data_IF_249808397115
#
_entry.id   IF_249808397115
#
_cell.length_a   1.000
_cell.length_b   1.000
_cell.length_c   1.000
_cell.angle_alpha   90.00
_cell.angle_beta   90.00
_cell.angle_gamma   90.00
#
_symmetry.space_group_name_H-M   'P 1'
#
loop_
_entity.id
_entity.type
_entity.pdbx_description
1 polymer ?
#
# COMPACT_ATOMS: atom_id res chain seq x y z
N UNK A 1 -13.50 -10.58 -7.25
CA UNK A 1 -12.79 -9.31 -7.12
C UNK A 1 -12.12 -8.94 -5.55
N UNK A 2 -12.95 -9.58 -4.48
CA UNK A 2 -11.97 -9.10 -2.94
C UNK A 2 -11.21 -10.27 -2.97
N UNK A 3 -10.98 -11.66 -3.81
CA UNK A 3 -10.34 -13.13 -3.61
C UNK A 3 -8.59 -12.21 -3.67
N UNK A 4 -8.49 -11.15 -4.30
CA UNK A 4 -7.49 -10.56 -4.69
C UNK A 4 -6.79 -9.90 -3.79
N UNK A 5 -7.35 -9.28 -2.91
CA UNK A 5 -6.53 -8.40 -2.04
C UNK A 5 -6.38 -9.24 -0.82
N UNK A 6 -7.24 -10.24 -0.52
CA UNK A 6 -6.59 -11.18 0.50
C UNK A 6 -5.14 -12.06 0.00
N UNK A 7 -5.69 -12.54 -1.37
CA UNK A 7 -4.78 -13.18 -1.98
C UNK A 7 -3.36 -12.10 -2.45
N UNK A 8 -3.31 -11.27 -2.29
CA UNK A 8 -2.11 -10.96 -2.21
C UNK A 8 -1.01 -10.42 -0.72
N UNK A 9 -2.20 -10.22 0.33
CA UNK A 9 -1.53 -10.38 1.33
C UNK A 9 -1.16 -11.63 2.53
N UNK A 10 -1.81 -12.68 1.86
CA UNK A 10 -1.27 -14.54 2.27
C UNK A 10 -0.21 -14.84 1.32
N UNK A 11 -0.18 -14.01 0.28
CA UNK A 11 1.30 -14.58 -0.70
C UNK A 11 2.24 -13.95 -0.17
N UNK A 12 1.94 -12.43 -0.09
CA UNK A 12 3.36 -11.44 0.49
C UNK A 12 3.94 -11.74 1.82
N UNK A 13 2.65 -12.02 2.71
CA UNK A 13 3.55 -12.67 3.62
C UNK A 13 4.06 -14.10 4.04
N UNK A 14 3.72 -15.13 3.39
CA UNK A 14 4.16 -16.36 2.95
C UNK A 14 5.68 -16.58 2.44
N UNK A 15 5.78 -15.72 1.47
CA UNK A 15 7.19 -15.23 1.02
C UNK A 15 7.60 -14.97 1.90
N UNK A 16 7.48 -13.38 2.63
CA UNK A 16 8.48 -13.23 3.57
C UNK A 16 8.95 -13.76 4.80
N UNK A 17 7.86 -15.22 4.94
CA UNK A 17 7.85 -16.25 6.23
C UNK A 17 8.85 -17.00 5.70
N UNK A 18 8.89 -17.14 4.26
CA UNK A 18 9.52 -18.55 3.47
C UNK A 18 11.15 -18.34 3.48
N UNK A 19 11.45 -16.62 3.12
CA UNK A 19 12.56 -16.28 3.47
C UNK A 19 13.23 -15.60 4.58
N UNK A 20 12.30 -15.63 5.50
CA UNK A 20 12.95 -15.39 7.05
C UNK A 20 13.07 -16.69 7.71
N UNK A 21 12.34 -17.80 7.55
CA UNK A 21 12.83 -18.92 8.10
C UNK A 21 14.15 -19.49 7.08
N UNK A 22 14.39 -19.71 5.99
CA UNK A 22 15.51 -19.87 5.11
C UNK A 22 16.63 -19.12 5.51
N UNK A 23 16.58 -17.93 6.36
CA UNK A 23 17.76 -17.66 6.52
C UNK A 23 18.43 -18.30 7.43
N UNK A 24 19.82 -18.14 7.66
CA UNK A 24 20.49 -18.64 8.65
C UNK A 24 21.47 -17.43 9.39
N UNK A 25 21.15 -16.96 10.52
CA UNK A 25 21.26 -16.00 11.18
C UNK A 25 21.22 -16.27 12.74
N UNK A 26 22.29 -15.78 13.43
CA UNK A 26 22.06 -15.95 14.72
C UNK A 26 20.71 -15.42 15.39
N UNK A 27 20.11 -15.40 16.70
CA UNK A 27 18.87 -15.64 16.82
C UNK A 27 18.82 -13.54 17.22
N UNK A 28 19.86 -13.45 17.87
CA UNK A 28 20.25 -12.15 18.18
C UNK A 28 19.93 -10.83 17.04
N UNK A 29 20.30 -11.38 15.90
CA UNK A 29 20.25 -10.35 14.46
C UNK A 29 18.65 -10.80 13.90
N UNK A 30 17.99 -11.57 14.49
CA UNK A 30 17.00 -11.59 13.14
C UNK A 30 16.05 -10.51 13.74
N UNK A 31 15.52 -9.62 14.54
CA UNK A 31 14.93 -8.37 14.76
C UNK A 31 15.69 -7.50 13.89
N UNK A 32 17.23 -7.88 13.38
CA UNK A 32 17.22 -6.42 12.10
C UNK A 32 17.50 -7.15 11.32
N UNK A 33 17.20 -8.03 10.64
CA UNK A 33 17.03 -9.03 9.51
C UNK A 33 15.00 -8.42 9.43
N UNK A 34 14.10 -9.02 10.11
CA UNK A 34 13.16 -8.83 10.31
C UNK A 34 12.72 -6.96 9.82
N UNK A 35 13.38 -6.22 10.19
CA UNK A 35 13.46 -4.91 9.90
C UNK A 35 13.84 -4.40 8.89
N UNK A 36 14.27 -5.30 8.07
CA UNK A 36 15.10 -4.82 6.86
C UNK A 36 14.12 -5.14 6.13
N UNK A 37 13.12 -6.44 6.00
CA UNK A 37 12.32 -6.06 4.98
C UNK A 37 11.40 -5.38 4.56
N UNK A 38 10.88 -4.81 3.29
CA UNK A 38 10.19 -4.25 2.52
C UNK A 38 9.08 -5.13 1.78
N UNK A 39 8.09 -4.38 1.47
CA UNK A 39 6.88 -5.23 0.31
C UNK A 39 6.76 -3.77 -0.70
N UNK A 40 5.84 -4.45 -1.81
CA UNK A 40 5.49 -3.69 -2.46
C UNK A 40 4.60 -4.38 -3.34
N UNK A 41 3.13 -3.85 -2.67
CA UNK A 41 1.85 -3.55 -2.95
C UNK A 41 0.91 -3.03 -4.45
N UNK A 42 0.09 -3.77 -4.49
CA UNK A 42 -0.78 -2.94 -5.34
C UNK A 42 -1.80 -1.94 -4.83
N UNK A 43 -2.31 -1.23 -5.79
CA UNK A 43 -3.66 -0.71 -5.29
C UNK A 43 -4.34 -0.05 -6.75
N UNK A 44 -6.13 -0.93 -6.45
CA UNK A 44 -6.55 -0.51 -7.36
C UNK A 44 -8.06 0.47 -7.09
N UNK A 45 -8.44 0.65 -7.65
CA UNK A 45 -10.03 1.37 -8.08
C UNK A 45 -10.97 1.30 -6.88
N UNK A 46 -11.28 -0.35 -6.49
CA UNK A 46 -11.95 -0.67 -4.94
C UNK A 46 -10.75 -0.12 -3.43
N UNK A 47 -10.87 1.05 -3.60
CA UNK A 47 -10.02 2.09 -2.52
C UNK A 47 -10.43 1.99 -1.05
N UNK A 48 -11.80 1.52 -1.05
CA UNK A 48 -12.10 0.69 0.72
C UNK A 48 -11.86 -0.44 0.53
N UNK A 49 -11.48 -1.29 -0.13
CA UNK A 49 -10.52 -2.54 -0.45
C UNK A 49 -9.63 -2.56 0.26
N UNK A 50 -8.92 -1.67 -0.43
CA UNK A 50 -7.38 -1.50 -0.61
C UNK A 50 -6.67 -0.86 0.54
N UNK A 51 -7.72 -0.23 1.61
CA UNK A 51 -7.26 0.59 2.83
C UNK A 51 -7.37 -0.45 3.53
N UNK A 52 -8.68 -1.71 3.42
CA UNK A 52 -8.52 -2.63 4.38
C UNK A 52 -7.57 -3.69 4.25
N UNK A 53 -6.84 -3.83 3.06
CA UNK A 53 -5.85 -4.42 2.81
C UNK A 53 -4.10 -4.04 3.45
N UNK A 54 -4.54 -2.66 3.21
CA UNK A 54 -3.20 -2.03 3.68
C UNK A 54 -3.03 -2.47 5.35
N UNK A 55 -4.31 -1.78 6.14
CA UNK A 55 -4.63 -2.13 7.74
C UNK A 55 -4.05 -3.47 8.32
N UNK A 56 -4.58 -4.49 7.34
CA UNK A 56 -4.57 -5.78 7.78
C UNK A 56 -2.70 -6.01 7.31
N UNK A 57 -2.46 -6.06 6.61
CA UNK A 57 -1.10 -5.75 6.02
C UNK A 57 -0.08 -5.80 7.66
N UNK A 58 0.04 -4.08 8.08
CA UNK A 58 0.14 -3.90 8.82
C UNK A 58 -0.09 -4.69 9.92
N UNK A 59 -0.88 -4.68 10.72
CA UNK A 59 -1.89 -5.96 11.72
C UNK A 59 -1.04 -6.82 12.08
N UNK A 60 -1.00 -7.52 10.46
CA UNK A 60 -0.51 -9.16 10.58
C UNK A 60 1.21 -9.03 10.54
N UNK A 61 1.26 -8.25 9.70
CA UNK A 61 2.82 -7.84 9.95
C UNK A 61 3.59 -7.76 11.34
N UNK A 62 2.98 -6.46 11.79
CA UNK A 62 3.55 -6.21 13.75
C UNK A 62 3.09 -7.73 14.62
N UNK A 63 2.25 -8.41 14.19
CA UNK A 63 1.57 -9.71 14.96
C UNK A 63 2.69 -11.09 14.87
N UNK A 64 3.15 -10.80 13.08
CA UNK A 64 4.04 -11.87 13.14
C UNK A 64 5.33 -11.84 13.71
N UNK A 65 5.71 -10.68 13.39
CA UNK A 65 7.10 -10.36 14.32
C UNK A 65 7.31 -10.60 16.09
N UNK A 66 6.09 -9.51 16.57
CA UNK A 66 6.44 -10.51 17.90
C UNK A 66 5.81 -11.98 18.04
N UNK A 67 4.99 -12.68 17.67
CA UNK A 67 5.20 -13.82 18.23
C UNK A 67 5.60 -14.86 17.41
N UNK A 68 6.00 -14.97 16.22
CA UNK A 68 6.94 -15.96 15.72
C UNK A 68 8.71 -16.02 15.85
N UNK A 69 8.85 -14.31 15.46
CA UNK A 69 10.24 -13.85 15.38
C UNK A 69 10.71 -13.53 16.30
N UNK A 70 9.56 -13.03 17.63
CA UNK A 70 10.64 -12.24 18.81
C UNK A 70 11.12 -10.81 19.02
N UNK A 71 10.39 -9.92 17.79
CA UNK A 71 11.08 -8.81 17.45
C UNK A 71 10.30 -7.91 18.62
N UNK A 72 10.91 -7.72 19.51
CA UNK A 72 10.31 -6.89 20.61
C UNK A 72 10.28 -5.59 20.24
N UNK A 73 11.14 -4.47 19.39
CA UNK A 73 11.28 -3.35 19.39
C UNK A 73 9.98 -3.40 17.66
N UNK A 74 9.11 -2.18 18.15
CA UNK A 74 7.70 -1.85 17.84
C UNK A 74 8.13 -1.29 16.64
N UNK A 75 9.45 0.05 16.03
CA UNK A 75 10.36 0.34 15.29
C UNK A 75 10.67 -0.79 13.85
N UNK A 76 11.12 -1.58 14.29
CA UNK A 76 11.55 -2.94 13.81
C UNK A 76 10.30 -4.20 13.17
N UNK A 77 9.25 -4.22 13.78
CA UNK A 77 8.14 -4.24 13.23
C UNK A 77 7.29 -3.67 12.29
N UNK A 78 7.70 -2.08 11.83
CA UNK A 78 6.86 -1.62 11.09
C UNK A 78 6.62 -1.94 9.51
N UNK A 79 5.45 -2.32 9.09
CA UNK A 79 4.96 -2.61 7.50
C UNK A 79 5.98 -1.70 7.13
N UNK A 80 6.87 -1.74 6.20
CA UNK A 80 7.68 -1.35 5.19
C UNK A 80 6.76 -1.75 3.60
N UNK A 81 6.29 -0.15 3.11
CA UNK A 81 5.94 -0.83 1.69
C UNK A 81 6.03 0.34 0.69
N UNK A 82 6.40 0.55 -0.39
CA UNK A 82 5.75 1.18 -1.22
C UNK A 82 4.14 0.53 -2.12
N UNK A 83 3.49 1.17 -2.73
CA UNK A 83 2.18 1.12 -3.23
C UNK A 83 2.32 1.51 -5.17
N UNK A 84 2.40 0.71 -5.89
CA UNK A 84 1.66 0.59 -7.14
C UNK A 84 0.66 1.00 -7.31
N UNK A 85 0.12 2.39 -8.04
CA UNK A 85 -1.34 2.37 -8.24
C UNK A 85 -1.10 1.68 -9.98
N UNK A 86 -2.34 0.87 -9.76
CA UNK A 86 -2.18 -0.07 -10.80
C UNK A 86 -2.78 0.88 -12.11
N UNK A 87 -2.43 0.32 -13.14
CA UNK A 87 -2.59 1.02 -14.49
C UNK A 87 -3.83 -0.32 -15.06
N UNK A 88 -4.31 -1.41 -14.52
CA UNK A 88 -5.25 -2.10 -15.28
C UNK A 88 -6.52 -1.70 -15.58
N UNK A 89 -6.71 -0.99 -14.10
CA UNK A 89 -8.50 -0.12 -14.76
C UNK A 89 -8.50 1.22 -15.83
N UNK A 90 -7.53 0.88 -16.08
CA UNK A 90 -7.20 2.47 -17.00
C UNK A 90 -7.85 1.90 -18.49
N UNK A 91 -8.70 3.07 -19.61
CA UNK A 91 -9.34 2.43 -20.48
C UNK A 91 -8.66 3.89 -21.43
N UNK A 92 -8.60 3.13 -22.99
CA UNK A 92 -8.54 3.81 -24.13
C UNK A 92 -9.40 4.88 -24.21
N UNK A 93 -11.34 4.35 -23.88
CA UNK A 93 -11.89 4.70 -23.93
C UNK A 93 -11.81 6.23 -22.99
N UNK A 94 -12.77 7.33 -23.74
CA UNK A 94 -12.60 8.76 -22.83
C UNK A 94 -11.60 8.46 -21.42
N UNK A 95 -10.22 8.61 -21.97
CA UNK A 95 -8.91 8.45 -21.10
C UNK A 95 -9.03 9.92 -20.11
N UNK A 96 -9.51 10.61 -20.48
CA UNK A 96 -9.27 11.84 -19.22
C UNK A 96 -9.90 11.13 -17.76
N UNK A 97 -11.16 10.13 -17.93
CA UNK A 97 -10.90 9.44 -16.82
C UNK A 97 -10.40 8.98 -16.19
N UNK A 98 -9.50 8.35 -16.32
CA UNK A 98 -8.37 7.73 -15.77
C UNK A 98 -7.89 8.47 -14.58
N UNK A 99 -8.09 10.23 -14.91
CA UNK A 99 -7.56 10.89 -14.17
C UNK A 99 -8.52 10.77 -12.83
N UNK A 100 -9.25 10.87 -12.14
CA UNK A 100 -10.17 10.40 -11.41
C UNK A 100 -10.32 8.75 -10.98
N UNK A 101 -9.94 8.20 -11.68
CA UNK A 101 -9.89 6.93 -10.92
C UNK A 101 -8.25 6.40 -10.24
N UNK A 102 -7.60 7.21 -10.54
CA UNK A 102 -5.75 7.15 -10.65
C UNK A 102 -6.24 7.83 -9.36
N UNK A 103 -6.79 8.61 -8.50
CA UNK A 103 -6.92 9.57 -7.59
C UNK A 103 -7.36 8.95 -6.49
N UNK A 104 -9.17 8.26 -7.36
CA UNK A 104 -9.31 7.24 -5.88
C UNK A 104 -8.72 5.79 -5.34
N UNK A 105 -7.63 5.32 -6.63
CA UNK A 105 -6.69 4.52 -6.26
C UNK A 105 -5.78 5.05 -5.42
N UNK A 106 -4.90 6.10 -5.68
CA UNK A 106 -3.98 6.95 -4.27
C UNK A 106 -4.80 6.81 -2.96
N UNK A 107 -6.29 7.60 -3.01
CA UNK A 107 -7.08 7.44 -1.66
C UNK A 107 -7.03 5.87 -0.72
N UNK A 108 -7.17 4.93 -1.39
CA UNK A 108 -7.20 3.92 -0.95
C UNK A 108 -5.73 3.66 0.01
N UNK A 109 -4.69 4.50 -0.39
CA UNK A 109 -3.53 4.16 0.45
C UNK A 109 -2.98 5.36 1.24
N UNK A 110 -3.83 6.36 1.01
CA UNK A 110 -3.66 7.96 1.69
C UNK A 110 -4.39 8.02 2.67
N UNK A 111 -5.70 7.59 3.20
CA UNK A 111 -6.74 7.81 3.87
C UNK A 111 -6.44 7.33 4.82
N UNK A 112 -5.84 6.07 5.26
CA UNK A 112 -5.51 5.27 6.72
C UNK A 112 -3.97 5.71 7.02
N UNK A 113 -3.68 6.62 8.34
CA UNK A 113 -2.64 7.00 8.57
C UNK A 113 -2.00 5.92 9.36
N UNK A 114 -2.53 4.67 9.79
CA UNK A 114 -1.83 3.60 10.34
C UNK A 114 -1.48 2.53 9.62
N UNK A 115 -1.46 3.08 8.07
CA UNK A 115 -0.93 2.07 7.42
C UNK A 115 -0.28 2.74 5.65
N UNK A 116 0.38 3.61 6.19
CA UNK A 116 0.86 4.96 5.13
C UNK A 116 2.01 4.15 4.57
N UNK A 117 2.36 3.70 2.97
CA UNK A 117 2.86 3.92 2.04
C UNK A 117 3.80 4.87 2.20
N UNK A 118 5.32 4.45 1.86
CA UNK A 118 6.68 5.08 1.94
C UNK A 118 6.61 5.86 0.15
N UNK A 119 5.88 5.33 -0.52
CA UNK A 119 6.22 5.78 -1.97
C UNK A 119 4.64 5.39 -2.72
N UNK A 120 4.47 6.01 -3.85
CA UNK A 120 3.33 6.06 -4.13
C UNK A 120 3.53 6.22 -5.68
N UNK A 121 4.34 6.04 -6.53
CA UNK A 121 3.80 5.54 -7.73
C UNK A 121 2.80 5.29 -8.46
N UNK A 122 2.23 6.53 -9.33
CA UNK A 122 0.81 6.62 -9.81
C UNK A 122 1.10 6.33 -11.44
N UNK A 123 0.38 5.86 -12.56
CA UNK A 123 0.19 5.95 -13.68
C UNK A 123 0.10 6.82 -13.95
N UNK A 124 0.76 7.42 -15.44
CA UNK A 124 0.08 8.48 -16.47
C UNK A 124 -1.49 7.91 -16.73
N UNK A 125 -1.64 9.19 -16.90
CA UNK A 125 -3.91 9.25 -17.55
C UNK A 125 -3.74 8.47 -18.68
N UNK A 126 -2.72 8.39 -19.79
CA UNK A 126 -2.79 7.68 -20.65
C UNK A 126 -2.72 6.89 -21.14
N UNK A 127 -1.67 6.21 -19.87
CA UNK A 127 -1.01 5.01 -20.12
C UNK A 127 -1.59 3.59 -21.02
N UNK A 128 -3.25 3.69 -21.22
CA UNK A 128 -3.41 2.93 -21.50
C UNK A 128 -3.59 3.03 -23.14
N UNK A 129 -3.13 4.05 -24.01
CA UNK A 129 -3.07 4.83 -25.25
C UNK A 129 -1.82 4.55 -25.52
N UNK A 130 -0.56 3.92 -24.97
CA UNK A 130 0.55 3.86 -25.20
C UNK A 130 1.79 4.57 -24.33
N UNK A 131 3.20 5.11 -24.93
CA UNK A 131 4.15 5.40 -24.09
C UNK A 131 3.86 6.82 -23.58
N UNK A 132 3.94 7.47 -22.31
CA UNK A 132 3.59 8.48 -21.71
C UNK A 132 4.54 9.75 -21.87
N UNK A 133 3.91 10.44 -22.93
CA UNK A 133 4.92 11.69 -23.02
C UNK A 133 5.15 12.57 -21.35
N UNK A 134 6.32 13.63 -21.33
CA UNK A 134 7.00 13.80 -20.26
C UNK A 134 6.09 14.96 -19.44
N UNK A 135 5.20 15.64 -20.53
CA UNK A 135 3.41 16.03 -19.70
C UNK A 135 2.40 15.64 -18.79
N UNK A 136 2.51 14.08 -19.98
CA UNK A 136 1.03 13.31 -19.19
C UNK A 136 2.33 12.54 -17.70
N UNK A 137 3.17 12.65 -17.68
CA UNK A 137 3.87 12.02 -16.23
C UNK A 137 3.69 13.59 -15.33
N UNK A 138 3.24 14.75 -15.38
CA UNK A 138 3.45 15.93 -14.61
C UNK A 138 2.00 15.36 -13.85
N UNK A 139 0.67 15.28 -14.60
CA UNK A 139 0.00 14.75 -14.01
C UNK A 139 -0.41 13.94 -12.37
N UNK A 140 0.93 12.92 -12.57
CA UNK A 140 0.66 12.10 -11.72
C UNK A 140 1.35 12.37 -10.54
N UNK A 141 2.27 13.40 -10.67
CA UNK A 141 2.98 14.48 -9.82
C UNK A 141 1.91 15.74 -8.99
N UNK A 142 1.27 16.12 -10.03
CA UNK A 142 0.11 16.67 -9.40
C UNK A 142 -0.76 16.30 -9.11
N UNK A 143 -1.55 15.54 -9.23
CA UNK A 143 -2.20 14.24 -8.51
C UNK A 143 -1.96 14.27 -6.96
N UNK A 144 -0.65 13.92 -6.59
CA UNK A 144 0.09 13.56 -5.18
C UNK A 144 -0.04 14.95 -4.60
N UNK A 145 0.82 16.14 -5.37
CA UNK A 145 1.01 17.96 -4.52
C UNK A 145 -0.40 18.39 -4.51
N UNK A 146 -1.93 17.83 -5.23
CA UNK A 146 -3.07 18.58 -4.65
C UNK A 146 -3.60 17.29 -3.75
N UNK A 147 -3.22 16.05 -3.49
CA UNK A 147 -3.41 15.24 -2.36
C UNK A 147 -3.05 16.12 -1.02
N UNK A 148 -1.59 16.32 -1.21
CA UNK A 148 -0.92 16.24 -0.08
C UNK A 148 -1.03 17.79 0.48
N UNK A 149 -1.35 19.18 -0.28
CA UNK A 149 -1.46 20.58 -0.14
C UNK A 149 -2.93 21.05 -0.28
N UNK A 150 -3.30 20.67 -1.07
CA UNK A 150 -4.58 20.98 -1.55
C UNK A 150 -5.72 20.50 -0.33
N UNK A 151 -5.51 19.56 -0.15
CA UNK A 151 -6.75 18.80 0.96
C UNK A 151 -6.38 18.87 2.51
N UNK A 152 -7.14 18.33 3.22
CA UNK A 152 -6.75 18.03 4.64
C UNK A 152 -6.34 16.72 5.14
N UNK A 153 -5.73 15.61 4.02
CA UNK A 153 -5.82 14.75 4.53
C UNK A 153 -4.20 14.38 5.04
N UNK A 154 -3.20 15.12 5.28
CA UNK A 154 -2.27 15.30 6.65
C UNK A 154 -2.70 16.11 7.56
N UNK A 155 -4.04 16.74 7.79
CA UNK A 155 -3.47 17.28 8.93
C UNK A 155 -4.73 16.60 10.19
N UNK A 156 -5.70 15.40 9.70
CA UNK A 156 -6.17 14.55 10.17
C UNK A 156 -5.63 13.52 10.63
N UNK A 157 -6.38 13.09 11.67
CA UNK A 157 -5.95 11.42 11.83
C UNK A 157 -6.71 10.22 11.42
N UNK A 158 -6.87 9.24 11.74
CA UNK A 158 -7.14 8.01 11.05
C UNK A 158 -8.50 8.33 11.23
N UNK A 159 -9.73 8.57 9.79
CA UNK A 159 -10.86 8.92 10.03
C UNK A 159 -11.90 7.38 9.95
N UNK A 160 -10.54 6.34 10.00
CA UNK A 160 -11.35 4.94 10.11
C UNK A 160 -11.66 4.68 11.40
N UNK A 161 -10.61 4.86 11.95
CA UNK A 161 -10.69 4.60 13.50
C UNK A 161 -12.04 4.13 14.37
N UNK A 162 -11.96 2.80 14.96
CA UNK A 162 -13.30 2.54 15.30
C UNK A 162 -14.80 2.38 14.70
N UNK A 163 -14.10 2.14 13.41
CA UNK A 163 -15.22 1.67 12.27
C UNK A 163 -15.47 0.31 12.53
N UNK A 164 -16.62 0.23 12.54
CA UNK A 164 -17.18 -1.41 12.84
C UNK A 164 -16.77 -2.25 11.04
N UNK A 165 -17.70 -1.11 10.09
CA UNK A 165 -17.43 -1.77 8.73
C UNK A 165 -16.35 -1.65 8.38
N UNK A 166 -15.43 -0.89 8.73
CA UNK A 166 -13.98 -1.26 8.03
C UNK A 166 -12.91 -2.67 8.91
N UNK A 167 -13.43 -2.91 9.64
CA UNK A 167 -13.31 -3.78 11.32
C UNK A 167 -13.64 -5.15 10.04
N UNK A 168 -14.95 -5.09 9.80
CA UNK A 168 -15.27 -6.62 9.04
C UNK A 168 -15.04 -6.82 7.69
N UNK A 169 -14.35 -5.90 7.23
CA UNK A 169 -13.94 -6.25 5.47
C UNK A 169 -12.36 -6.52 6.04
#
# INVERSE_FOLDING_TARGET
VYKRQVQEVAFGLANAISVLDAIEVAPEKMPAVFGRISFFCNSGIRFIGETCKMRAFTRMWDQLGRERYSVEEAKLRRFRYGVQVNSLGLTESQPENNVPRIVLEALGVTLSKDARTRSLPLPAWNEALGLPRPWDQQWSLRIQQILANETDLLENGDIFEGSKVMAAL
#
